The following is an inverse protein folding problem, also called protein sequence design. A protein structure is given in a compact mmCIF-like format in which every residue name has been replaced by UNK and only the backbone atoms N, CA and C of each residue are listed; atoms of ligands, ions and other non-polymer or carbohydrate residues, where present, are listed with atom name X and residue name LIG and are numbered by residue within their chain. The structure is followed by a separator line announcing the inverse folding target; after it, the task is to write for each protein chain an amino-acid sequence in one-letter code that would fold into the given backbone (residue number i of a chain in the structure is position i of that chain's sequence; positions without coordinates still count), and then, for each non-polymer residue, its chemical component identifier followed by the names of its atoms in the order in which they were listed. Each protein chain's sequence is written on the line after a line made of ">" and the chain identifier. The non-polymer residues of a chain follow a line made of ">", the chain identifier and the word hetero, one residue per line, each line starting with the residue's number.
data_IF_502746563591
#
_entry.id   IF_502746563591
#
_cell.length_a   1.000
_cell.length_b   1.000
_cell.length_c   1.000
_cell.angle_alpha   90.00
_cell.angle_beta   90.00
_cell.angle_gamma   90.00
#
_symmetry.space_group_name_H-M   'P 1'
#
loop_
_entity.id
_entity.type
_entity.pdbx_description
1 polymer ?
#
# COMPACT_ATOMS: atom_id res chain seq x y z
N UNK A 1 -44.91 -17.92 28.77
CA UNK A 1 -44.04 -18.03 28.46
C UNK A 1 -42.83 -18.25 28.45
N UNK A 2 -42.04 -18.27 26.77
CA UNK A 2 -40.89 -19.14 26.42
C UNK A 2 -39.75 -18.03 26.54
N UNK A 3 -38.53 -18.24 27.23
CA UNK A 3 -37.39 -17.34 27.09
C UNK A 3 -36.63 -18.21 26.13
N UNK A 4 -36.83 -17.63 25.27
CA UNK A 4 -35.47 -17.86 24.16
C UNK A 4 -34.21 -17.57 25.19
N UNK A 5 -33.80 -18.35 25.27
CA UNK A 5 -31.69 -18.52 25.39
C UNK A 5 -31.28 -18.03 24.52
N UNK A 6 -30.62 -16.79 23.99
CA UNK A 6 -30.18 -16.94 22.81
C UNK A 6 -28.63 -18.44 23.02
N UNK A 7 -28.28 -18.32 21.77
CA UNK A 7 -26.98 -19.44 21.44
C UNK A 7 -25.85 -18.55 21.84
N UNK A 8 -25.77 -19.15 23.32
CA UNK A 8 -24.02 -18.71 23.76
C UNK A 8 -23.40 -19.86 23.51
N UNK A 9 -23.27 -20.25 22.14
CA UNK A 9 -21.75 -20.88 21.59
C UNK A 9 -20.31 -19.79 21.29
N UNK A 10 -19.76 -19.85 22.39
CA UNK A 10 -19.00 -19.29 22.28
C UNK A 10 -17.72 -20.30 22.71
N UNK A 11 -17.02 -20.57 21.30
CA UNK A 11 -16.35 -21.99 21.17
C UNK A 11 -14.89 -21.27 22.17
N UNK A 12 -14.86 -21.27 23.88
CA UNK A 12 -14.23 -21.01 24.70
C UNK A 12 -14.51 -22.54 25.50
N UNK A 13 -14.57 -23.51 25.45
CA UNK A 13 -14.86 -24.41 26.31
C UNK A 13 -13.37 -24.06 27.21
N UNK A 14 -13.85 -23.78 28.65
CA UNK A 14 -12.72 -24.13 29.53
C UNK A 14 -11.58 -24.88 29.48
N UNK A 15 -10.29 -23.75 29.37
CA UNK A 15 -8.85 -24.27 29.08
C UNK A 15 -8.46 -24.55 30.09
N UNK A 16 -8.01 -25.75 30.97
CA UNK A 16 -7.78 -26.17 32.23
C UNK A 16 -6.57 -25.30 32.45
N UNK A 17 -6.47 -24.61 33.61
CA UNK A 17 -5.09 -23.79 34.53
C UNK A 17 -4.37 -24.47 34.31
N UNK A 18 -3.94 -25.26 34.17
CA UNK A 18 -2.90 -26.50 34.31
C UNK A 18 -2.14 -26.69 32.16
N UNK A 19 -2.77 -26.04 31.09
CA UNK A 19 -1.87 -26.24 30.28
C UNK A 19 -0.85 -25.26 30.37
N UNK A 20 0.42 -25.84 29.86
CA UNK A 20 1.62 -25.27 30.03
C UNK A 20 1.77 -24.34 28.25
N UNK A 21 0.81 -23.78 27.45
CA UNK A 21 0.71 -23.39 26.62
C UNK A 21 -0.01 -21.52 27.21
N UNK A 22 -0.35 -22.06 28.31
CA UNK A 22 -0.48 -20.23 28.96
C UNK A 22 0.49 -19.86 29.45
N UNK A 23 1.29 -20.02 29.44
CA UNK A 23 2.78 -19.37 29.42
C UNK A 23 3.58 -18.91 28.73
N UNK A 24 2.69 -19.31 27.01
CA UNK A 24 3.44 -18.59 25.94
C UNK A 24 2.44 -17.19 25.79
N UNK A 25 2.94 -16.16 26.73
CA UNK A 25 2.64 -14.99 26.72
C UNK A 25 1.75 -14.24 25.54
N UNK A 26 0.84 -13.86 25.03
CA UNK A 26 0.40 -13.39 23.94
C UNK A 26 1.59 -12.75 23.48
N UNK A 27 2.30 -13.03 22.82
CA UNK A 27 3.48 -12.12 21.39
C UNK A 27 2.52 -11.20 20.53
N UNK A 28 2.53 -10.12 21.75
CA UNK A 28 1.49 -8.57 20.62
C UNK A 28 2.25 -8.42 18.94
N UNK A 29 1.56 -8.44 18.62
CA UNK A 29 1.94 -8.17 16.86
C UNK A 29 3.23 -6.97 16.89
N UNK A 30 4.36 -7.09 16.50
CA UNK A 30 5.21 -5.70 16.23
C UNK A 30 5.19 -4.45 16.32
N UNK A 31 4.20 -4.28 15.73
CA UNK A 31 2.96 -3.01 15.77
C UNK A 31 2.17 -2.73 16.44
N UNK A 32 1.64 -3.56 17.85
CA UNK A 32 0.97 -3.17 18.87
C UNK A 32 1.12 -1.95 19.59
N UNK A 33 0.43 -1.20 19.49
CA UNK A 33 0.69 0.84 20.17
C UNK A 33 1.37 1.03 19.91
N UNK A 34 1.92 1.20 18.07
CA UNK A 34 2.30 1.92 17.20
C UNK A 34 1.64 3.23 16.96
N UNK A 35 1.77 3.74 16.62
CA UNK A 35 0.68 4.71 15.91
C UNK A 35 1.55 5.00 14.62
N UNK A 36 1.22 4.96 12.85
CA UNK A 36 1.80 5.10 12.39
C UNK A 36 1.98 6.82 11.62
N UNK A 37 3.81 6.43 12.13
CA UNK A 37 4.36 8.45 11.96
C UNK A 37 3.53 8.77 10.54
N UNK A 38 3.24 10.04 10.69
CA UNK A 38 2.48 10.82 9.66
C UNK A 38 3.47 11.32 8.40
N UNK A 39 2.67 11.10 6.99
CA UNK A 39 3.56 10.93 5.46
C UNK A 39 4.52 11.97 5.57
N UNK A 40 3.73 13.49 6.45
CA UNK A 40 4.44 14.76 6.17
C UNK A 40 6.07 14.49 7.76
N UNK A 41 5.67 13.84 8.33
CA UNK A 41 6.67 13.76 9.54
C UNK A 41 7.73 12.77 9.30
N UNK A 42 7.59 11.96 8.73
CA UNK A 42 8.72 10.78 8.27
C UNK A 42 10.01 11.42 7.00
N UNK A 43 10.98 11.52 7.59
CA UNK A 43 11.95 11.91 6.62
C UNK A 43 12.54 10.77 5.60
N UNK A 44 12.28 9.65 5.68
CA UNK A 44 12.53 8.81 4.58
C UNK A 44 11.29 8.59 4.13
N UNK A 45 9.92 9.00 3.92
CA UNK A 45 8.86 8.85 3.19
C UNK A 45 9.20 9.21 1.87
N UNK A 46 9.55 10.31 1.36
CA UNK A 46 9.93 10.58 -0.10
C UNK A 46 10.79 9.51 -0.63
N UNK A 47 11.69 9.10 -0.01
CA UNK A 47 12.74 7.87 -0.32
C UNK A 47 12.35 6.95 -0.73
N UNK A 48 11.31 6.21 0.35
CA UNK A 48 10.55 5.12 -0.25
C UNK A 48 9.16 5.38 -0.93
N UNK A 49 9.10 6.54 -1.33
CA UNK A 49 7.73 6.51 -2.21
C UNK A 49 8.20 6.62 -3.56
N UNK A 50 9.35 6.66 -3.86
CA UNK A 50 10.29 6.42 -5.03
C UNK A 50 10.97 5.63 -5.39
N UNK A 51 10.71 4.22 -5.36
CA UNK A 51 11.69 3.26 -5.93
C UNK A 51 12.19 3.06 -6.72
N UNK A 52 11.98 3.21 -7.84
CA UNK A 52 13.05 3.54 -9.21
C UNK A 52 13.93 5.07 -9.27
N UNK A 53 13.96 6.12 -7.96
CA UNK A 53 14.94 7.21 -8.43
C UNK A 53 15.76 6.90 -7.03
N UNK A 54 15.35 6.71 -6.14
CA UNK A 54 16.05 6.15 -4.84
C UNK A 54 16.95 4.68 -4.41
N UNK A 55 16.00 3.75 -4.79
CA UNK A 55 16.28 2.31 -4.55
C UNK A 55 15.98 2.31 -3.21
N UNK A 56 15.38 2.78 -2.35
CA UNK A 56 15.33 2.29 -0.67
C UNK A 56 16.21 3.08 0.13
N UNK A 57 17.81 4.44 -0.95
CA UNK A 57 18.81 4.64 -0.14
C UNK A 57 18.43 6.03 -0.44
N UNK A 58 18.68 6.65 0.78
CA UNK A 58 18.77 8.20 0.84
C UNK A 58 19.59 8.06 0.44
N UNK A 59 19.48 9.84 0.01
CA UNK A 59 20.93 10.54 -1.28
C UNK A 59 21.78 11.36 0.43
N UNK A 60 23.09 10.86 0.33
CA UNK A 60 23.80 11.45 1.64
C UNK A 60 23.86 12.63 1.87
N UNK A 61 23.71 13.50 3.17
CA UNK A 61 24.04 14.71 3.98
C UNK A 61 25.26 15.49 3.15
N UNK A 62 24.76 16.80 3.04
CA UNK A 62 25.59 17.54 2.32
C UNK A 62 26.95 18.06 3.56
N UNK A 63 27.11 17.41 5.04
CA UNK A 63 28.17 17.04 5.47
C UNK A 63 29.12 16.25 5.36
N UNK A 64 28.50 15.05 4.79
CA UNK A 64 29.52 13.27 4.17
C UNK A 64 29.69 14.05 2.66
N UNK A 65 29.14 15.49 1.81
CA UNK A 65 29.65 14.96 0.49
C UNK A 65 30.67 15.83 0.43
N UNK A 66 31.72 15.80 -0.87
CA UNK A 66 32.87 16.68 -0.94
C UNK A 66 32.11 17.93 -1.84
N UNK A 67 31.39 17.92 -2.01
CA UNK A 67 30.85 19.62 -2.60
C UNK A 67 29.35 19.74 -2.31
N UNK A 68 28.96 20.81 -1.52
CA UNK A 68 27.47 20.99 -1.37
C UNK A 68 26.79 20.85 -2.54
N UNK A 69 25.49 20.56 -2.43
CA UNK A 69 24.59 20.30 -3.45
C UNK A 69 23.46 20.44 -2.79
N UNK A 70 22.71 21.68 -3.32
CA UNK A 70 21.45 22.49 -3.23
C UNK A 70 20.08 21.77 -3.69
N UNK A 71 19.49 22.16 -3.34
CA UNK A 71 17.82 21.05 -3.87
C UNK A 71 17.51 21.92 -5.35
N UNK A 72 17.92 23.16 -6.08
CA UNK A 72 18.04 23.12 -7.25
C UNK A 72 19.39 22.97 -8.06
N UNK A 73 20.23 22.26 -7.47
CA UNK A 73 20.79 21.48 -8.33
C UNK A 73 20.50 20.03 -8.10
N UNK A 74 20.17 19.23 -7.82
CA UNK A 74 19.02 18.16 -7.31
C UNK A 74 17.98 18.40 -9.08
N UNK A 75 17.28 19.10 -8.92
CA UNK A 75 16.36 18.93 -9.80
C UNK A 75 16.97 19.31 -11.37
N UNK A 76 17.64 20.41 -11.24
CA UNK A 76 18.22 20.70 -12.69
C UNK A 76 19.06 19.33 -13.10
N UNK A 77 20.05 18.06 -12.56
CA UNK A 77 20.29 16.85 -12.59
C UNK A 77 19.14 15.80 -12.57
N UNK A 78 17.77 15.92 -12.41
CA UNK A 78 16.93 14.87 -12.87
C UNK A 78 16.15 15.07 -13.80
N UNK A 79 16.06 16.25 -14.12
CA UNK A 79 15.74 16.87 -15.50
C UNK A 79 16.38 16.76 -16.66
N UNK A 80 17.66 16.92 -16.66
CA UNK A 80 18.93 16.26 -17.84
C UNK A 80 19.23 14.72 -17.86
N UNK A 81 19.13 14.40 -16.78
CA UNK A 81 18.54 12.41 -16.69
C UNK A 81 17.33 12.36 -17.81
N UNK A 82 16.51 12.59 -17.30
CA UNK A 82 15.28 12.50 -17.90
C UNK A 82 14.46 13.06 -18.98
N UNK A 83 14.77 14.01 -19.47
CA UNK A 83 15.02 14.42 -20.62
C UNK A 83 15.89 15.08 -21.03
N UNK A 84 15.90 14.41 -22.83
CA UNK A 84 17.76 14.91 -23.40
C UNK A 84 17.18 16.29 -24.03
N UNK A 85 16.15 17.02 -24.19
CA UNK A 85 16.12 18.08 -24.82
C UNK A 85 16.60 19.31 -23.63
N UNK A 86 16.25 19.29 -21.96
CA UNK A 86 16.83 20.08 -21.46
C UNK A 86 18.35 19.98 -21.11
N UNK A 87 18.85 18.83 -21.20
CA UNK A 87 20.51 19.07 -20.97
C UNK A 87 21.07 19.66 -22.37
N UNK A 88 20.15 20.62 -23.40
CA UNK A 88 20.77 21.18 -24.18
C UNK A 88 20.37 22.87 -23.77
N UNK A 89 19.50 23.47 -22.64
CA UNK A 89 19.79 24.69 -22.11
C UNK A 89 18.88 24.26 -20.59
N UNK A 90 19.32 23.77 -19.62
CA UNK A 90 18.90 23.51 -18.61
C UNK A 90 18.48 24.49 -17.84
N UNK A 91 19.15 25.68 -17.79
CA UNK A 91 18.54 26.61 -17.02
C UNK A 91 17.45 27.37 -17.14
N UNK A 92 17.62 27.67 -18.83
CA UNK A 92 16.28 28.21 -19.51
C UNK A 92 14.84 27.09 -19.34
N UNK A 93 14.92 25.86 -19.39
CA UNK A 93 13.84 25.45 -19.03
C UNK A 93 14.03 25.14 -17.79
N UNK A 94 14.51 25.42 -17.04
CA UNK A 94 14.00 25.13 -15.61
C UNK A 94 12.97 26.23 -15.00
N UNK A 95 13.66 27.55 -15.21
CA UNK A 95 13.09 28.79 -15.21
C UNK A 95 11.68 28.27 -15.38
N UNK A 96 11.86 28.70 -17.04
CA UNK A 96 9.97 27.85 -17.87
C UNK A 96 9.58 27.18 -16.69
N UNK A 97 9.89 26.06 -16.07
CA UNK A 97 8.88 25.45 -15.90
C UNK A 97 8.36 25.37 -14.16
N UNK A 98 9.69 26.23 -13.76
CA UNK A 98 9.11 26.96 -12.09
C UNK A 98 8.03 28.09 -12.35
N UNK A 99 8.17 28.63 -13.58
CA UNK A 99 6.85 29.76 -13.43
C UNK A 99 5.71 29.14 -14.25
N UNK A 100 5.79 28.09 -15.01
CA UNK A 100 4.52 27.22 -15.36
C UNK A 100 4.27 26.45 -14.10
N UNK A 101 4.67 26.36 -13.19
CA UNK A 101 4.32 25.04 -12.33
C UNK A 101 3.66 26.15 -11.03
N UNK A 102 4.16 27.59 -10.60
CA UNK A 102 3.42 28.34 -9.84
C UNK A 102 2.65 29.23 -10.35
N UNK A 103 2.32 29.13 -11.76
CA UNK A 103 0.88 29.19 -12.26
C UNK A 103 -0.11 28.27 -12.18
N UNK A 104 0.15 27.27 -12.09
CA UNK A 104 -1.33 25.84 -11.96
C UNK A 104 -1.11 25.60 -10.77
N UNK A 105 -0.23 26.05 -9.13
CA UNK A 105 -0.41 26.31 -8.20
C UNK A 105 -1.29 27.17 -7.71
N UNK A 106 -1.39 28.62 -8.44
CA UNK A 106 -2.34 29.39 -8.32
C UNK A 106 -3.55 29.61 -8.45
N UNK A 107 -3.76 28.74 -10.16
CA UNK A 107 -4.85 27.99 -10.64
C UNK A 107 -5.52 27.39 -9.76
N UNK A 108 -4.89 26.17 -9.08
CA UNK A 108 -5.20 25.00 -8.33
C UNK A 108 -5.73 25.86 -6.59
N UNK A 109 -5.39 26.85 -6.13
CA UNK A 109 -5.84 28.04 -4.66
C UNK A 109 -6.74 28.25 -5.25
N UNK A 110 -6.92 28.94 -6.63
CA UNK A 110 -8.63 29.66 -6.78
C UNK A 110 -9.42 28.60 -7.02
N UNK A 111 -9.43 27.41 -7.01
CA UNK A 111 -10.20 26.14 -7.06
C UNK A 111 -10.51 25.67 -5.73
N UNK A 112 -9.66 25.83 -4.68
CA UNK A 112 -9.69 25.56 -3.41
C UNK A 112 -10.61 26.64 -2.69
N UNK A 113 -10.49 27.78 -3.23
CA UNK A 113 -11.33 28.46 -2.09
C UNK A 113 -13.12 28.51 -2.00
N UNK A 114 -13.22 27.58 -3.81
CA UNK A 114 -14.61 26.65 -3.22
C UNK A 114 -14.81 25.79 -2.87
N UNK A 115 -13.82 25.26 -2.04
CA UNK A 115 -14.14 23.52 -1.03
C UNK A 115 -14.73 23.87 0.23
N UNK A 116 -15.55 25.27 0.64
CA UNK A 116 -15.61 25.58 1.90
C UNK A 116 -17.21 25.26 1.61
N UNK A 117 -17.83 24.28 1.97
CA UNK A 117 -18.78 22.96 2.32
C UNK A 117 -19.88 24.41 2.81
N UNK A 118 -20.46 24.52 1.60
CA UNK A 118 -22.21 26.08 2.01
C UNK A 118 -22.18 25.73 3.50
N UNK A 119 -22.95 26.78 4.24
CA UNK A 119 -22.98 27.02 5.67
C UNK A 119 -23.69 26.02 6.07
N UNK A 120 -24.72 25.78 5.24
CA UNK A 120 -25.91 24.85 5.65
C UNK A 120 -25.86 23.35 5.26
N UNK A 121 -24.73 23.11 4.88
CA UNK A 121 -24.15 21.66 4.47
C UNK A 121 -23.61 21.25 5.67
N UNK A 122 -22.98 22.12 6.21
CA UNK A 122 -21.98 21.68 7.29
C UNK A 122 -22.79 21.67 8.39
N UNK A 123 -24.10 22.36 8.96
CA UNK A 123 -24.91 22.12 9.66
C UNK A 123 -25.95 20.33 9.79
N UNK A 124 -26.14 20.29 8.37
CA UNK A 124 -26.65 18.95 7.91
C UNK A 124 -25.97 17.80 8.36
N UNK A 125 -24.23 17.82 8.07
CA UNK A 125 -23.27 17.06 8.38
C UNK A 125 -23.46 16.71 9.57
N UNK A 126 -22.77 18.09 10.67
CA UNK A 126 -23.12 17.80 11.93
C UNK A 126 -24.34 17.33 12.64
N UNK A 127 -25.17 17.74 12.52
CA UNK A 127 -26.71 16.96 12.89
C UNK A 127 -26.78 15.47 12.47
N UNK A 128 -26.35 14.77 11.44
CA UNK A 128 -26.19 13.29 10.68
C UNK A 128 -24.83 12.88 11.60
N UNK A 129 -23.94 13.35 11.82
CA UNK A 129 -22.71 13.04 13.02
C UNK A 129 -22.96 12.22 14.04
N UNK A 130 -23.73 13.57 15.11
CA UNK A 130 -24.90 13.45 15.86
C UNK A 130 -25.81 12.07 15.73
N UNK A 131 -26.26 11.65 15.13
CA UNK A 131 -27.12 11.07 14.78
C UNK A 131 -25.76 9.39 14.30
N UNK A 132 -26.14 8.54 14.82
CA UNK A 132 -25.32 6.97 14.44
C UNK A 132 -26.15 6.38 13.56
N UNK A 133 -25.51 5.45 12.72
CA UNK A 133 -25.54 4.63 11.65
C UNK A 133 -27.31 3.95 12.10
N UNK A 134 -28.22 4.10 11.46
CA UNK A 134 -29.48 3.79 11.51
C UNK A 134 -29.70 2.90 10.47
N UNK A 135 -30.38 1.62 10.67
CA UNK A 135 -30.36 0.70 9.35
C UNK A 135 -31.82 0.94 9.00
N UNK A 136 -31.56 1.15 7.26
CA UNK A 136 -32.94 1.95 7.21
C UNK A 136 -33.89 0.93 6.93
N UNK A 137 -35.49 0.99 7.92
CA UNK A 137 -35.95 0.25 7.59
C UNK A 137 -36.95 -0.33 6.06
N UNK A 138 -36.75 0.58 5.39
CA UNK A 138 -37.30 0.93 4.32
C UNK A 138 -36.26 0.43 2.55
N UNK A 139 -34.92 -0.06 3.60
CA UNK A 139 -33.85 -0.46 2.11
C UNK A 139 -33.22 -1.59 2.63
N UNK A 140 -34.02 -2.96 2.80
CA UNK A 140 -33.70 -4.29 2.85
C UNK A 140 -32.51 -4.41 1.99
N UNK A 141 -31.32 -4.86 2.18
CA UNK A 141 -30.71 -5.22 0.54
C UNK A 141 -30.86 -5.79 0.04
N UNK A 142 -31.60 -5.90 -1.02
CA UNK A 142 -32.44 -6.92 -2.03
C UNK A 142 -31.48 -8.42 -2.66
N UNK A 143 -31.76 -9.28 -1.64
CA UNK A 143 -31.42 -10.45 -2.16
C UNK A 143 -32.36 -11.07 -2.47
N UNK A 144 -32.67 -11.19 -4.26
CA UNK A 144 -33.29 -12.02 -4.25
C UNK A 144 -33.26 -13.31 -4.23
N UNK A 145 -33.73 -14.41 -4.26
CA UNK A 145 -33.93 -16.21 -4.06
C UNK A 145 -33.14 -16.11 -5.41
N UNK A 146 -31.95 -16.30 -5.65
CA UNK A 146 -31.12 -17.00 -6.49
C UNK A 146 -31.71 -18.16 -6.91
N UNK A 147 -32.17 -18.73 -8.15
CA UNK A 147 -32.54 -19.98 -7.76
C UNK A 147 -30.97 -20.76 -7.93
N UNK A 148 -31.78 -22.15 -7.54
CA UNK A 148 -30.39 -22.94 -7.66
C UNK A 148 -29.47 -22.98 -8.28
N UNK A 149 -30.00 -22.71 -9.72
CA UNK A 149 -29.50 -23.23 -11.11
C UNK A 149 -28.40 -21.90 -11.39
N UNK A 150 -28.49 -20.86 -11.08
CA UNK A 150 -27.77 -19.71 -11.20
C UNK A 150 -26.42 -19.37 -10.15
N UNK A 151 -26.45 -20.31 -9.37
CA UNK A 151 -25.14 -20.53 -8.70
C UNK A 151 -24.27 -21.45 -9.68
N UNK A 152 -25.10 -22.56 -10.07
CA UNK A 152 -24.25 -23.50 -10.81
C UNK A 152 -23.68 -22.95 -12.81
N UNK A 153 -24.83 -21.67 -12.71
CA UNK A 153 -24.07 -21.33 -14.06
C UNK A 153 -22.74 -20.96 -14.39
N UNK A 154 -22.09 -21.53 -15.01
CA UNK A 154 -20.67 -21.20 -15.36
C UNK A 154 -20.32 -20.41 -16.93
N UNK A 155 -20.37 -19.39 -16.80
CA UNK A 155 -20.36 -18.52 -18.29
C UNK A 155 -19.36 -19.56 -18.85
N UNK A 156 -18.07 -19.97 -18.21
CA UNK A 156 -16.72 -20.39 -18.80
C UNK A 156 -17.11 -20.85 -20.24
N UNK A 157 -18.30 -21.95 -19.69
CA UNK A 157 -18.83 -22.68 -21.00
C UNK A 157 -19.07 -22.16 -22.31
N UNK A 158 -19.85 -21.16 -21.89
CA UNK A 158 -20.65 -20.68 -23.01
C UNK A 158 -19.64 -19.84 -23.44
N UNK A 159 -18.28 -19.08 -22.93
CA UNK A 159 -17.49 -18.19 -23.62
C UNK A 159 -16.47 -19.23 -24.39
N UNK A 160 -16.63 -20.56 -24.27
CA UNK A 160 -15.48 -21.58 -24.88
C UNK A 160 -14.24 -21.74 -23.65
N UNK A 161 -14.30 -21.49 -22.86
CA UNK A 161 -13.24 -21.56 -21.73
C UNK A 161 -13.55 -23.09 -20.94
N UNK A 162 -12.67 -24.04 -21.71
CA UNK A 162 -13.18 -24.81 -21.00
C UNK A 162 -12.72 -24.92 -19.18
N UNK A 163 -13.02 -25.40 -18.65
CA UNK A 163 -12.74 -25.60 -17.50
C UNK A 163 -10.66 -27.00 -17.06
N UNK A 164 -10.42 -26.37 -17.31
CA UNK A 164 -9.03 -26.83 -16.99
C UNK A 164 -8.89 -27.24 -15.64
N UNK A 165 -8.91 -28.55 -15.44
CA UNK A 165 -8.51 -29.00 -14.33
C UNK A 165 -6.93 -28.81 -14.36
N UNK A 166 -6.25 -28.18 -13.73
CA UNK A 166 -4.87 -27.58 -13.85
C UNK A 166 -4.76 -28.57 -12.74
N UNK A 167 -4.32 -29.67 -13.26
CA UNK A 167 -3.15 -30.69 -12.54
C UNK A 167 -2.06 -29.50 -12.15
N UNK A 168 -1.71 -28.85 -10.98
CA UNK A 168 -0.61 -27.97 -10.98
C UNK A 168 0.58 -28.78 -11.02
N UNK A 169 0.62 -28.51 -12.32
CA UNK A 169 1.98 -29.04 -12.67
C UNK A 169 3.42 -27.57 -12.05
N UNK A 170 3.89 -28.51 -10.96
CA UNK A 170 4.83 -27.48 -10.65
C UNK A 170 5.52 -27.21 -11.49
N UNK A 171 5.88 -25.52 -11.50
CA UNK A 171 6.00 -24.63 -12.88
C UNK A 171 7.59 -25.35 -13.06
N UNK A 172 7.52 -25.13 -14.01
CA UNK A 172 9.05 -25.39 -14.92
C UNK A 172 9.84 -24.06 -14.66
N UNK A 173 10.12 -23.29 -13.99
CA UNK A 173 10.75 -21.86 -13.63
C UNK A 173 11.66 -22.80 -12.13
N UNK A 174 11.46 -23.67 -11.40
CA UNK A 174 12.45 -23.77 -10.54
C UNK A 174 13.72 -24.22 -10.85
N UNK A 175 14.58 -23.22 -10.35
CA UNK A 175 16.41 -23.47 -10.48
C UNK A 175 16.83 -24.61 -9.95
N UNK A 176 17.47 -25.53 -10.44
CA UNK A 176 18.09 -26.68 -9.33
C UNK A 176 18.73 -26.57 -8.41
N UNK A 177 18.75 -26.85 -7.63
CA UNK A 177 19.75 -26.62 -6.23
C UNK A 177 21.72 -26.71 -6.87
N UNK A 178 21.56 -27.04 -7.48
CA UNK A 178 23.12 -26.80 -8.18
C UNK A 178 23.36 -25.55 -8.50
N UNK A 179 22.70 -25.41 -9.60
CA UNK A 179 22.53 -23.79 -10.20
C UNK A 179 22.27 -22.77 -9.05
N UNK A 180 21.55 -23.24 -8.12
CA UNK A 180 21.30 -22.38 -6.95
C UNK A 180 22.27 -22.22 -6.48
N UNK A 181 23.31 -22.74 -5.91
CA UNK A 181 24.68 -22.62 -5.08
C UNK A 181 25.70 -22.18 -5.93
N UNK A 182 25.38 -22.40 -7.49
CA UNK A 182 26.63 -21.81 -8.52
C UNK A 182 26.44 -20.25 -8.27
N UNK A 183 24.82 -20.16 -8.89
CA UNK A 183 24.83 -18.36 -8.73
C UNK A 183 25.11 -17.62 -7.35
N UNK A 184 24.77 -18.40 -5.92
CA UNK A 184 25.04 -17.92 -4.91
C UNK A 184 26.43 -17.66 -4.51
N UNK A 185 27.34 -18.33 -5.43
CA UNK A 185 28.93 -18.48 -5.70
C UNK A 185 28.86 -17.73 -6.16
N UNK A 186 28.53 -17.10 -7.29
CA UNK A 186 29.28 -16.24 -7.97
C UNK A 186 28.86 -14.51 -7.51
N UNK A 187 28.07 -14.52 -6.76
CA UNK A 187 27.56 -13.04 -6.30
C UNK A 187 28.73 -12.35 -5.84
N UNK A 188 28.81 -10.84 -5.88
CA UNK A 188 29.26 -10.25 -4.94
C UNK A 188 28.48 -9.85 -3.89
N UNK A 189 29.70 -9.44 -2.45
CA UNK A 189 29.36 -9.04 -1.11
C UNK A 189 27.91 -8.66 -0.94
N UNK A 190 27.24 -7.36 -1.78
CA UNK A 190 26.61 -6.55 -1.68
C UNK A 190 25.26 -7.27 -2.32
N UNK A 191 25.56 -8.30 -3.40
CA UNK A 191 24.25 -8.55 -3.95
C UNK A 191 24.30 -9.98 -2.88
N UNK A 192 25.09 -10.51 -2.17
CA UNK A 192 24.77 -11.74 -0.89
C UNK A 192 24.27 -11.03 -0.16
N UNK A 193 24.20 -9.99 0.50
CA UNK A 193 23.52 -9.64 1.62
C UNK A 193 22.26 -9.30 1.27
N UNK A 194 21.72 -8.61 -0.28
CA UNK A 194 20.61 -8.54 -0.76
C UNK A 194 19.97 -9.86 -0.54
N UNK A 195 20.01 -11.00 -1.31
CA UNK A 195 19.84 -11.93 -1.36
C UNK A 195 19.30 -12.79 0.13
N UNK A 196 20.57 -13.04 1.06
CA UNK A 196 20.31 -13.37 2.72
C UNK A 196 18.89 -12.41 3.12
N UNK A 197 18.61 -11.38 2.93
CA UNK A 197 17.80 -10.47 3.50
C UNK A 197 16.64 -11.36 3.30
N UNK A 198 16.42 -11.50 1.84
CA UNK A 198 15.12 -12.03 1.37
C UNK A 198 14.75 -13.58 1.72
N UNK A 199 15.53 -13.94 1.83
CA UNK A 199 15.16 -15.76 2.31
C UNK A 199 15.59 -15.73 3.60
N UNK A 200 15.63 -14.50 4.67
CA UNK A 200 15.65 -15.08 6.46
C UNK A 200 14.08 -14.85 7.05
N UNK A 201 13.41 -14.33 5.82
CA UNK A 201 11.70 -14.12 6.50
C UNK A 201 11.03 -14.67 6.13
N UNK A 202 11.35 -16.29 6.69
CA UNK A 202 9.99 -17.08 7.04
C UNK A 202 10.29 -17.92 8.21
#
# INVERSE_FOLDING_TARGET
>A
MKTHVGNTDTLLDHIPDDNPLCDTGLTFAPGEGQRPISLYSDPDAEYLSFPTIFCGQRRPDNKERSVSVHYTDIVKWELRSMDRRVAQSVPKTYFQVKENSKAIEEAENDCNENDQIAPATQQVEMEDAEIGPTESEQYVHFNPDRPTEHRLYDMSREVGIEARTIELTNHANRISESDYFALIRSLNKKQWEFFSTCYHMD
#
